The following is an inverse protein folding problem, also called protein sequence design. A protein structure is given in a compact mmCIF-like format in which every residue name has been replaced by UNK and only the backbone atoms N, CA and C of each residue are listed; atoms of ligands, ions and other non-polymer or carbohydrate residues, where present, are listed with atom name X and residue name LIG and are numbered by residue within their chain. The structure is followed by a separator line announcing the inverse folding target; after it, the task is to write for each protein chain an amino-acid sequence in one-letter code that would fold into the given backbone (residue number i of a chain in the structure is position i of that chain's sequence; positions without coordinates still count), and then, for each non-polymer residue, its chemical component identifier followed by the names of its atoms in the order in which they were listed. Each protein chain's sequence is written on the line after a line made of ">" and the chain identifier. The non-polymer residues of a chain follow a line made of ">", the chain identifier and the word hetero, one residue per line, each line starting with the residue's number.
data_IF_568536303647
#
_entry.id   IF_568536303647
#
_cell.length_a   1.000
_cell.length_b   1.000
_cell.length_c   1.000
_cell.angle_alpha   90.00
_cell.angle_beta   90.00
_cell.angle_gamma   90.00
#
_symmetry.space_group_name_H-M   'P 1'
#
loop_
_entity.id
_entity.type
_entity.pdbx_description
1 polymer ?
#
# COMPACT_ATOMS: atom_id res chain seq x y z
N UNK A 1 21.95 8.32 11.78
CA UNK A 1 20.81 7.73 12.19
C UNK A 1 20.65 6.70 13.19
N UNK A 2 20.16 7.06 13.89
CA UNK A 2 20.15 5.82 15.02
C UNK A 2 18.98 4.63 14.09
N UNK A 3 19.33 3.46 14.24
CA UNK A 3 18.86 2.29 13.06
C UNK A 3 17.63 2.43 13.28
N UNK A 4 17.20 2.13 12.48
CA UNK A 4 15.43 1.79 11.68
C UNK A 4 15.10 0.82 13.07
N UNK A 5 14.78 0.73 13.60
CA UNK A 5 13.71 0.11 14.90
C UNK A 5 12.96 -0.99 13.85
N UNK A 6 13.02 -1.91 13.86
CA UNK A 6 11.73 -3.28 13.11
C UNK A 6 10.33 -2.73 13.37
N UNK A 7 9.68 -3.18 12.83
CA UNK A 7 8.38 -2.69 13.00
C UNK A 7 8.03 -3.85 14.29
N UNK A 8 8.88 -5.05 14.33
CA UNK A 8 8.59 -5.84 15.84
C UNK A 8 9.04 -5.27 16.74
N UNK A 9 10.53 -4.36 17.07
CA UNK A 9 10.67 -3.53 18.02
C UNK A 9 9.58 -2.41 18.52
N UNK A 10 9.18 -1.44 17.11
CA UNK A 10 7.95 -0.63 17.69
C UNK A 10 7.22 -1.56 17.83
N UNK A 11 6.49 -2.09 17.95
CA UNK A 11 5.27 -2.96 18.59
C UNK A 11 5.61 -3.40 19.73
N UNK A 12 6.93 -4.10 20.09
CA UNK A 12 7.53 -4.24 21.32
C UNK A 12 7.37 -3.42 22.33
N UNK A 13 7.77 -2.20 21.77
CA UNK A 13 8.02 -0.87 23.10
C UNK A 13 6.61 -0.29 22.56
N UNK A 14 5.57 -0.19 22.49
CA UNK A 14 4.53 0.00 22.52
C UNK A 14 3.43 -1.00 23.50
N UNK A 15 4.00 -2.30 23.63
CA UNK A 15 3.23 -3.48 24.02
C UNK A 15 4.02 -3.72 25.47
N UNK A 16 5.09 -2.64 25.75
CA UNK A 16 5.77 -3.23 27.00
C UNK A 16 5.55 -1.12 27.83
N UNK A 17 4.53 -0.27 27.00
CA UNK A 17 4.81 0.90 27.65
C UNK A 17 6.07 1.87 27.37
N UNK A 18 6.82 1.29 26.37
CA UNK A 18 8.19 2.45 26.24
C UNK A 18 7.66 2.96 24.79
N UNK A 19 6.44 3.04 24.12
CA UNK A 19 6.07 4.15 23.32
C UNK A 19 4.88 4.03 23.38
N UNK A 20 4.14 5.64 23.32
CA UNK A 20 2.80 6.07 23.48
C UNK A 20 2.01 6.01 22.16
N UNK A 21 2.54 5.47 20.79
CA UNK A 21 1.78 5.16 19.93
C UNK A 21 2.64 4.32 18.72
N UNK A 22 2.29 3.54 18.29
CA UNK A 22 2.94 2.60 16.72
C UNK A 22 2.18 2.93 15.69
N UNK A 23 3.01 3.14 14.41
CA UNK A 23 2.71 3.52 13.33
C UNK A 23 2.51 1.52 12.54
N UNK A 24 1.07 0.98 12.70
CA UNK A 24 1.50 -0.43 11.80
C UNK A 24 1.06 -0.74 10.67
N UNK A 25 1.13 -1.73 10.12
CA UNK A 25 0.54 -2.23 8.62
C UNK A 25 -1.06 -3.05 9.15
N UNK A 26 -1.53 -3.37 7.91
CA UNK A 26 -2.94 -3.99 8.43
C UNK A 26 -3.03 -5.09 9.39
N UNK A 27 -1.77 -6.28 8.95
CA UNK A 27 -1.45 -7.36 10.02
C UNK A 27 -1.54 -6.91 11.80
N UNK A 28 -0.70 -5.67 11.85
CA UNK A 28 -0.36 -5.15 13.18
C UNK A 28 -1.06 -5.28 13.97
N UNK A 29 -1.78 -3.95 13.72
CA UNK A 29 -3.83 -3.51 14.79
C UNK A 29 -4.80 -5.06 14.83
N UNK A 30 -4.76 -5.95 13.92
CA UNK A 30 -4.98 -7.37 14.31
C UNK A 30 -4.68 -7.71 14.84
N UNK A 31 -3.03 -8.22 15.50
CA UNK A 31 -2.69 -8.65 16.54
C UNK A 31 -2.91 -8.21 17.90
N UNK A 32 -2.68 -6.95 17.46
CA UNK A 32 -2.98 -6.04 18.83
C UNK A 32 -4.19 -6.24 19.67
N UNK A 33 -5.41 -6.05 19.05
CA UNK A 33 -6.79 -5.97 19.28
C UNK A 33 -7.40 -7.33 19.37
N UNK A 34 -5.90 -8.56 18.85
CA UNK A 34 -6.67 -9.85 19.76
C UNK A 34 -6.03 -9.82 21.02
N UNK A 35 -4.82 -9.43 21.16
CA UNK A 35 -4.20 -9.07 22.29
C UNK A 35 -4.66 -8.12 23.53
N UNK A 36 -5.43 -7.75 23.27
CA UNK A 36 -6.05 -6.33 24.06
C UNK A 36 -5.02 -5.61 24.25
N UNK A 37 -3.91 -5.16 23.59
CA UNK A 37 -3.17 -4.41 23.61
C UNK A 37 -3.44 -3.02 22.50
N UNK A 38 -3.66 -1.59 23.09
CA UNK A 38 -4.11 -0.56 22.33
C UNK A 38 -5.32 -0.51 22.06
N UNK A 39 -5.18 0.53 21.06
CA UNK A 39 -6.54 0.61 20.32
C UNK A 39 -6.09 1.61 18.89
N UNK A 40 -6.66 1.38 17.91
CA UNK A 40 -6.46 2.02 16.56
C UNK A 40 -7.21 3.35 16.57
N UNK A 41 -6.19 4.57 16.50
CA UNK A 41 -6.82 5.85 16.87
C UNK A 41 -6.91 6.63 15.38
N UNK A 42 -6.04 6.14 14.16
CA UNK A 42 -6.18 6.49 13.07
C UNK A 42 -6.17 5.24 11.88
N UNK A 43 -7.25 4.83 11.08
CA UNK A 43 -7.11 4.03 9.81
C UNK A 43 -7.29 4.64 8.29
N UNK A 44 -6.12 4.63 8.21
CA UNK A 44 -5.52 5.26 6.78
C UNK A 44 -6.58 4.96 5.46
N UNK A 45 -6.96 3.69 6.01
CA UNK A 45 -7.94 3.29 4.80
C UNK A 45 -9.30 3.85 4.83
N UNK A 46 -9.44 4.24 6.02
CA UNK A 46 -11.21 4.83 6.08
C UNK A 46 -11.35 6.24 6.48
N UNK A 47 -10.04 6.45 7.29
CA UNK A 47 -10.12 7.95 7.89
C UNK A 47 -9.89 8.96 6.47
N UNK A 48 -10.28 10.35 6.67
CA UNK A 48 -10.37 11.63 5.94
C UNK A 48 -9.07 12.07 6.64
N UNK A 49 -8.56 12.94 5.92
CA UNK A 49 -7.93 12.75 4.56
C UNK A 49 -7.25 11.68 4.26
N UNK A 50 -7.03 10.67 4.83
CA UNK A 50 -5.52 9.84 4.62
C UNK A 50 -6.63 8.39 3.35
N UNK A 51 -7.42 8.29 3.75
CA UNK A 51 -8.02 7.15 3.03
C UNK A 51 -8.58 8.24 1.25
N UNK A 52 -8.25 9.09 0.64
CA UNK A 52 -8.17 9.30 -0.48
C UNK A 52 -6.66 8.67 -0.99
N UNK A 53 -5.28 8.28 -0.22
CA UNK A 53 -4.18 8.18 -0.98
C UNK A 53 -3.94 7.11 -0.73
N UNK A 54 -3.41 6.71 -1.82
CA UNK A 54 -2.71 5.30 -1.11
C UNK A 54 -1.22 5.44 -0.55
N UNK A 55 -0.50 4.34 -0.06
CA UNK A 55 0.59 4.40 0.15
C UNK A 55 1.40 3.48 -0.34
N UNK A 56 1.02 2.84 -1.16
CA UNK A 56 1.59 1.74 -2.13
C UNK A 56 1.82 2.06 -3.75
N UNK A 57 2.59 2.14 -4.44
CA UNK A 57 2.93 2.26 -5.97
C UNK A 57 3.66 1.11 -6.45
N UNK A 58 3.60 0.93 -7.55
CA UNK A 58 4.75 0.77 -8.20
C UNK A 58 5.67 1.34 -8.57
N UNK A 59 6.65 0.77 -7.94
CA UNK A 59 8.18 1.21 -8.29
C UNK A 59 8.86 0.69 -9.68
N UNK A 60 9.63 0.96 -10.66
CA UNK A 60 10.08 0.58 -11.86
C UNK A 60 11.60 1.36 -12.75
N UNK A 61 12.30 0.71 -12.67
CA UNK A 61 13.79 1.13 -13.85
C UNK A 61 12.94 1.82 -14.56
N UNK A 62 13.23 2.98 -15.01
CA UNK A 62 13.17 3.64 -16.34
C UNK A 62 13.68 3.22 -17.18
N UNK A 63 14.70 3.01 -17.72
CA UNK A 63 15.15 3.01 -18.74
C UNK A 63 14.62 1.20 -18.81
N UNK A 64 14.44 0.15 -18.02
CA UNK A 64 13.15 -1.00 -18.41
C UNK A 64 11.99 -0.99 -19.10
N UNK A 65 11.54 0.10 -18.42
CA UNK A 65 9.81 0.47 -18.60
C UNK A 65 9.94 0.88 -20.19
N UNK A 66 11.18 2.22 -20.58
CA UNK A 66 11.80 2.51 -21.95
C UNK A 66 11.30 1.08 -22.85
N UNK A 67 12.33 0.38 -22.97
CA UNK A 67 13.12 -0.41 -23.41
C UNK A 67 11.88 -2.04 -23.25
N UNK A 68 11.12 -2.14 -22.62
CA UNK A 68 10.14 -2.97 -22.28
C UNK A 68 8.90 -2.63 -21.86
N UNK A 69 8.32 -2.01 -23.03
CA UNK A 69 6.68 -1.33 -22.46
C UNK A 69 5.81 -2.38 -22.67
N UNK A 70 6.21 -2.95 -23.41
CA UNK A 70 5.09 -4.57 -23.36
C UNK A 70 4.94 -5.17 -21.87
N UNK A 71 6.32 -5.55 -21.48
CA UNK A 71 6.43 -6.63 -20.70
C UNK A 71 5.87 -5.82 -19.48
N UNK A 72 6.20 -4.49 -19.19
CA UNK A 72 5.93 -3.28 -18.33
C UNK A 72 4.80 -3.33 -18.45
N UNK A 73 3.45 -3.21 -19.05
CA UNK A 73 2.01 -3.16 -19.29
C UNK A 73 1.50 -4.34 -18.58
N UNK A 74 2.34 -5.82 -19.22
CA UNK A 74 1.86 -7.35 -18.81
C UNK A 74 2.29 -7.23 -17.34
N UNK A 75 3.00 -6.92 -16.74
CA UNK A 75 2.81 -6.92 -15.31
C UNK A 75 2.35 -6.06 -14.50
N UNK A 76 2.26 -5.24 -14.87
CA UNK A 76 0.95 -4.21 -14.62
C UNK A 76 -0.31 -4.91 -14.26
N UNK A 77 -0.59 -5.00 -15.69
CA UNK A 77 -2.02 -5.76 -15.57
C UNK A 77 -2.39 -7.72 -14.57
N UNK A 78 -1.53 -7.94 -14.64
CA UNK A 78 -1.07 -8.89 -13.33
C UNK A 78 -1.74 -8.51 -12.17
N UNK A 79 -1.14 -7.17 -11.76
CA UNK A 79 -1.53 -6.77 -10.36
C UNK A 79 -2.30 -6.37 -10.28
N UNK A 80 -3.17 -5.99 -11.15
CA UNK A 80 -4.21 -4.76 -11.33
C UNK A 80 -5.39 -6.59 -11.14
N UNK A 81 -4.91 -7.43 -12.07
CA UNK A 81 -6.19 -8.51 -11.90
C UNK A 81 -5.92 -9.12 -10.71
N UNK A 82 -4.52 -9.37 -9.73
CA UNK A 82 -4.40 -9.86 -8.92
C UNK A 82 -5.05 -9.16 -7.59
N UNK A 83 -4.96 -7.55 -7.75
CA UNK A 83 -5.93 -6.53 -6.57
C UNK A 83 -7.53 -7.02 -7.06
N UNK A 84 -8.20 -7.46 -8.21
CA UNK A 84 -9.29 -7.79 -8.58
C UNK A 84 -9.63 -9.10 -7.89
N UNK A 85 -8.94 -9.97 -7.80
CA UNK A 85 -9.02 -11.42 -7.13
C UNK A 85 -9.21 -10.83 -5.64
N UNK A 86 -8.41 -10.59 -5.24
CA UNK A 86 -8.28 -9.83 -3.68
C UNK A 86 -10.13 -9.43 -3.07
N UNK A 87 -10.41 -8.47 -4.05
CA UNK A 87 -11.80 -7.86 -4.16
C UNK A 87 -12.76 -8.93 -3.77
N UNK A 88 -12.72 -9.87 -4.95
CA UNK A 88 -13.87 -10.65 -5.50
C UNK A 88 -13.84 -12.08 -4.57
N UNK A 89 -12.64 -12.58 -4.25
CA UNK A 89 -12.27 -13.80 -3.59
C UNK A 89 -11.55 -13.61 -2.48
N UNK A 90 -11.84 -13.17 -1.54
CA UNK A 90 -10.56 -12.86 -0.65
C UNK A 90 -10.39 -13.83 0.00
N UNK A 91 -11.20 -14.68 0.99
CA UNK A 91 -11.23 -15.90 1.55
C UNK A 91 -9.91 -17.21 0.43
N UNK A 92 -9.98 -17.12 -1.21
CA UNK A 92 -9.46 -17.84 -1.83
C UNK A 92 -8.34 -17.55 -1.49
N UNK A 93 -7.93 -15.91 -1.63
CA UNK A 93 -6.60 -15.79 -1.49
C UNK A 93 -5.83 -15.68 -0.17
N UNK A 94 -6.91 -15.46 0.79
CA UNK A 94 -6.42 -15.61 1.72
C UNK A 94 -5.66 -17.36 2.56
N UNK A 95 -6.37 -17.95 1.31
CA UNK A 95 -6.05 -19.63 1.23
C UNK A 95 -4.77 -19.93 0.69
N UNK A 96 -4.65 -19.52 -0.64
CA UNK A 96 -3.14 -19.36 -0.89
C UNK A 96 -2.65 -18.73 -0.40
N UNK A 97 -2.29 -17.34 0.06
CA UNK A 97 -0.71 -16.86 0.67
C UNK A 97 -0.82 -17.91 2.06
N UNK A 98 -1.85 -18.73 2.94
CA UNK A 98 -0.98 -19.50 3.85
C UNK A 98 -0.50 -20.73 3.31
N UNK A 99 -1.15 -21.37 2.58
CA UNK A 99 -0.94 -22.50 1.78
C UNK A 99 0.81 -21.99 0.95
N UNK A 100 1.46 -21.05 0.62
CA UNK A 100 1.98 -20.87 0.19
C UNK A 100 3.20 -20.42 1.48
N UNK A 101 2.82 -20.24 2.26
CA UNK A 101 3.27 -19.37 3.53
C UNK A 101 3.79 -18.04 3.85
N UNK A 102 3.30 -17.14 2.98
CA UNK A 102 3.50 -15.89 2.81
C UNK A 102 2.33 -15.17 4.21
N UNK A 103 1.46 -15.86 4.82
CA UNK A 103 1.09 -15.29 5.90
C UNK A 103 0.40 -16.75 6.46
N UNK A 104 0.94 -17.57 6.93
CA UNK A 104 0.82 -19.24 7.75
C UNK A 104 -0.99 -18.72 8.84
N UNK A 105 -0.69 -17.38 9.12
CA UNK A 105 -2.11 -17.50 9.97
C UNK A 105 -3.35 -17.44 9.09
N UNK A 106 -3.99 -17.95 8.53
CA UNK A 106 -4.98 -18.35 7.64
C UNK A 106 -6.31 -16.69 8.15
N UNK A 107 -6.85 -16.99 9.48
CA UNK A 107 -7.05 -16.10 10.18
C UNK A 107 -7.10 -14.10 9.74
N UNK A 108 -5.52 -13.95 9.99
CA UNK A 108 -5.26 -12.97 10.25
C UNK A 108 -5.23 -12.23 8.51
N UNK A 109 -4.40 -13.41 7.47
CA UNK A 109 -4.55 -12.65 6.18
C UNK A 109 -6.09 -12.87 5.77
N UNK A 110 -7.12 -13.58 6.15
CA UNK A 110 -8.66 -14.09 5.57
C UNK A 110 -9.01 -12.07 5.84
N UNK A 111 -8.54 -11.65 7.17
CA UNK A 111 -9.09 -10.51 8.02
C UNK A 111 -8.41 -9.24 7.22
N UNK A 112 -6.93 -9.19 7.01
CA UNK A 112 -6.36 -8.49 6.12
C UNK A 112 -6.83 -8.04 5.02
N UNK A 113 -7.24 -9.00 4.38
CA UNK A 113 -7.64 -9.36 2.73
C UNK A 113 -8.84 -8.56 2.47
N UNK A 114 -9.51 -8.86 3.23
CA UNK A 114 -10.98 -8.17 3.78
C UNK A 114 -11.56 -6.80 3.85
N UNK A 115 -10.16 -5.98 5.09
CA UNK A 115 -10.06 -5.03 5.18
C UNK A 115 -9.28 -3.79 4.13
N UNK A 116 -8.91 -4.20 3.04
CA UNK A 116 -8.08 -3.41 2.16
C UNK A 116 -9.06 -3.17 0.93
N UNK A 117 -9.07 -1.74 0.58
CA UNK A 117 -9.83 -1.15 -0.88
C UNK A 117 -9.36 -1.75 -1.92
N UNK A 118 -9.58 -3.22 -2.13
CA UNK A 118 -8.42 -3.48 -3.59
C UNK A 118 -9.15 -3.05 -4.80
N UNK A 119 -10.20 -2.76 -4.93
CA UNK A 119 -11.00 -2.27 -5.94
C UNK A 119 -10.70 -0.96 -6.62
N UNK A 120 -10.42 -0.31 -5.56
CA UNK A 120 -10.11 1.35 -5.94
C UNK A 120 -9.09 1.73 -6.75
N UNK A 121 -8.27 0.76 -7.28
CA UNK A 121 -7.23 1.48 -8.16
C UNK A 121 -7.98 1.61 -9.56
N UNK A 122 -9.03 1.67 -9.51
CA UNK A 122 -10.09 2.32 -10.93
C UNK A 122 -10.11 3.66 -10.81
N UNK A 123 -10.79 4.28 -9.65
CA UNK A 123 -11.30 5.83 -9.23
C UNK A 123 -10.00 6.54 -8.92
N UNK A 124 -8.86 6.25 -8.21
CA UNK A 124 -8.26 6.55 -7.64
C UNK A 124 -7.10 7.63 -8.54
N UNK A 125 -6.90 8.74 -8.06
CA UNK A 125 -5.85 9.58 -8.86
C UNK A 125 -4.67 9.43 -8.57
N UNK A 126 -3.83 8.66 -8.98
CA UNK A 126 -2.29 8.27 -8.56
C UNK A 126 -1.30 9.76 -8.27
N UNK A 127 -1.81 10.54 -9.43
CA UNK A 127 -1.11 11.91 -9.28
C UNK A 127 -1.27 13.04 -8.18
N UNK A 128 -2.85 13.26 -7.86
CA UNK A 128 -2.98 12.86 -6.49
C UNK A 128 -2.16 12.52 -4.93
N UNK A 129 -2.53 11.52 -5.02
CA UNK A 129 -1.75 10.99 -3.92
C UNK A 129 -0.15 11.39 -3.77
N UNK A 130 0.58 11.17 -5.32
CA UNK A 130 2.14 11.82 -5.33
C UNK A 130 2.39 12.86 -4.83
N UNK A 131 1.09 14.20 -5.16
CA UNK A 131 1.19 15.30 -5.15
C UNK A 131 0.81 15.79 -3.87
N UNK A 132 0.25 14.80 -2.74
CA UNK A 132 -0.10 14.94 -1.21
C UNK A 132 1.28 14.38 -0.84
N UNK A 133 1.83 13.36 -1.12
CA UNK A 133 2.80 12.40 -0.09
C UNK A 133 4.13 13.77 -0.46
N UNK A 134 4.85 13.77 -1.59
CA UNK A 134 5.52 14.38 -1.99
C UNK A 134 5.49 16.43 -1.29
N UNK A 135 4.69 16.81 -1.38
CA UNK A 135 3.89 17.98 -0.73
C UNK A 135 4.39 17.87 1.14
N UNK A 136 3.97 16.96 1.58
CA UNK A 136 4.54 17.05 3.54
C UNK A 136 5.46 16.51 3.08
N UNK A 137 6.36 15.87 2.15
CA UNK A 137 7.90 15.65 2.27
C UNK A 137 8.69 17.06 2.57
N UNK A 138 8.27 17.77 1.30
CA UNK A 138 8.93 18.79 1.27
C UNK A 138 8.80 19.58 1.88
N UNK A 139 7.31 20.28 2.72
CA UNK A 139 7.77 20.52 3.87
C UNK A 139 8.36 20.55 4.70
N UNK A 140 8.92 19.00 5.57
CA UNK A 140 9.17 18.89 6.34
C UNK A 140 10.68 18.60 6.03
N UNK A 141 11.01 19.11 4.80
CA UNK A 141 12.92 19.08 4.63
C UNK A 141 13.37 17.86 3.93
N UNK A 142 12.82 16.02 4.27
CA UNK A 142 12.97 15.51 3.57
C UNK A 142 13.18 14.87 2.09
N UNK A 143 12.64 15.83 1.32
CA UNK A 143 13.25 15.66 0.18
C UNK A 143 13.12 17.15 -0.42
N UNK A 144 14.27 17.55 -1.30
CA UNK A 144 14.14 18.85 -2.31
C UNK A 144 13.51 18.88 -3.38
N UNK A 145 13.13 17.75 -4.31
CA UNK A 145 12.32 17.96 -5.07
C UNK A 145 10.61 18.50 -4.89
N UNK A 146 10.40 19.76 -5.63
CA UNK A 146 8.82 20.02 -5.61
C UNK A 146 7.81 18.62 -5.97
N UNK A 147 6.96 18.46 -5.80
CA UNK A 147 5.71 17.66 -6.07
C UNK A 147 5.24 17.75 -7.58
N UNK A 148 6.01 19.02 -8.15
CA UNK A 148 5.17 19.40 -9.75
C UNK A 148 6.67 18.73 -10.65
N UNK A 149 8.01 18.55 -9.96
CA UNK A 149 9.17 18.27 -10.74
C UNK A 149 9.06 16.68 -10.56
N UNK A 150 8.65 16.33 -9.54
CA UNK A 150 8.30 14.62 -9.53
C UNK A 150 7.38 14.08 -9.96
N UNK A 151 5.94 15.00 -9.89
CA UNK A 151 5.25 13.86 -11.31
C UNK A 151 5.52 14.41 -12.64
N UNK A 152 5.87 15.24 -12.97
CA UNK A 152 6.41 15.11 -14.73
C UNK A 152 7.66 14.56 -14.72
N UNK A 153 8.82 14.31 -13.70
CA UNK A 153 9.72 13.09 -14.13
C UNK A 153 9.90 11.96 -13.49
N UNK A 154 9.38 11.57 -12.65
CA UNK A 154 9.08 10.69 -11.83
C UNK A 154 7.83 9.83 -12.20
N UNK A 155 6.81 9.85 -12.53
CA UNK A 155 5.41 9.10 -12.89
C UNK A 155 5.46 8.85 -14.36
N UNK A 156 4.83 7.41 -14.37
CA UNK A 156 4.77 7.19 -15.96
C UNK A 156 2.77 6.39 -15.77
N UNK A 157 1.62 7.21 -16.54
CA UNK A 157 0.92 7.02 -16.06
C UNK A 157 0.13 6.17 -17.20
N UNK A 158 0.67 5.93 -18.43
CA UNK A 158 -0.13 5.53 -19.94
C UNK A 158 -0.21 4.87 -19.64
N UNK A 159 -0.06 3.41 -18.80
CA UNK A 159 -0.20 1.80 -18.62
C UNK A 159 -1.14 1.72 -18.11
N UNK A 160 -1.38 2.52 -16.96
CA UNK A 160 -2.66 2.22 -15.85
C UNK A 160 -3.74 3.41 -16.41
N UNK A 161 -3.96 3.69 -17.44
CA UNK A 161 -4.70 4.76 -18.02
C UNK A 161 -4.85 3.67 -19.26
N UNK A 162 -4.44 3.07 -19.90
CA UNK A 162 -4.82 1.94 -21.01
C UNK A 162 -5.45 0.87 -20.27
N UNK A 163 -5.07 0.26 -19.32
CA UNK A 163 -5.29 -0.80 -18.72
C UNK A 163 -6.70 -0.40 -17.42
N UNK A 164 -6.92 0.74 -17.66
CA UNK A 164 -8.66 1.15 -16.99
C UNK A 164 -9.23 1.35 -17.75
N UNK A 165 -9.02 1.17 -18.98
CA UNK A 165 -10.18 1.45 -20.08
C UNK A 165 -10.50 -0.29 -20.91
N UNK A 166 -9.01 -0.87 -20.33
CA UNK A 166 -9.22 -2.40 -20.97
C UNK A 166 -9.65 -2.97 -20.12
N UNK A 167 -10.13 -3.00 -18.52
CA UNK A 167 -10.57 -3.80 -17.38
C UNK A 167 -11.64 -3.15 -16.93
N UNK A 168 -12.03 -2.30 -17.83
CA UNK A 168 -13.83 -1.75 -17.03
C UNK A 168 -14.46 -3.56 -17.60
N UNK A 169 -14.07 -3.98 -16.48
CA UNK A 169 -15.71 -5.23 -16.10
C UNK A 169 -16.99 -3.66 -15.89
#
# INVERSE_FOLDING_TARGET
>A
MPGTASLLDAMHAFATGRADAVVGFAQQPIEMRARKIGQVIVNTTTDRPWSQYFCCMLGANREFVQRYPVTTKRALRAILKAADLCDSEPLKVARFLSDKLYEPRYQVGAEVVKSLPYNRWREANPEDTIRFHALRLHEVGMIKSTPQKLIAQGTDWRFLNELKKELKA
#
